data_IF_993339345282
#
_entry.id   IF_993339345282
#
_cell.length_a   1.000
_cell.length_b   1.000
_cell.length_c   1.000
_cell.angle_alpha   90.00
_cell.angle_beta   90.00
_cell.angle_gamma   90.00
#
_symmetry.space_group_name_H-M   'P 1'
#
loop_
_entity.id
_entity.type
_entity.pdbx_description
1 polymer ?
#
# COMPACT_ATOMS: atom_id res chain seq x y z
N UNK A 1 -35.54 2.51 -34.11
CA UNK A 1 -34.81 2.56 -32.90
C UNK A 1 -34.15 1.66 -31.74
N UNK A 2 -32.89 1.95 -32.15
CA UNK A 2 -31.48 1.32 -31.50
C UNK A 2 -31.45 2.04 -30.16
N UNK A 3 -31.72 0.41 -29.73
CA UNK A 3 -31.83 0.40 -27.74
C UNK A 3 -30.22 0.16 -27.81
N UNK A 4 -29.67 1.17 -27.21
CA UNK A 4 -28.04 0.97 -26.59
C UNK A 4 -28.15 -0.33 -24.97
N UNK A 5 -27.77 -1.27 -25.48
CA UNK A 5 -27.59 -1.70 -24.35
C UNK A 5 -26.28 -1.30 -23.94
N UNK A 6 -26.27 -0.67 -22.49
CA UNK A 6 -25.16 -0.13 -21.93
C UNK A 6 -24.32 -2.02 -21.69
N UNK A 7 -23.12 -2.24 -21.58
CA UNK A 7 -22.38 -2.79 -21.35
C UNK A 7 -21.99 -2.53 -20.00
N UNK A 8 -21.79 -3.48 -19.28
CA UNK A 8 -21.50 -2.99 -17.85
C UNK A 8 -19.80 -3.31 -17.67
N UNK A 9 -18.86 -1.56 -17.38
CA UNK A 9 -17.73 -1.67 -17.20
C UNK A 9 -17.26 -2.36 -16.39
N UNK A 10 -16.21 -3.10 -17.39
CA UNK A 10 -15.15 -4.08 -16.69
C UNK A 10 -13.80 -3.53 -15.18
N UNK A 11 -13.80 -2.11 -15.35
CA UNK A 11 -13.17 -1.09 -14.52
C UNK A 11 -13.42 -1.03 -13.08
N UNK A 12 -14.89 -1.50 -12.36
CA UNK A 12 -14.65 -1.53 -11.01
C UNK A 12 -14.40 -2.33 -10.15
N UNK A 13 -13.99 -3.81 -10.79
CA UNK A 13 -13.91 -4.91 -9.83
C UNK A 13 -12.31 -5.32 -9.44
N UNK A 14 -11.12 -3.96 -9.35
CA UNK A 14 -10.31 -3.94 -8.36
C UNK A 14 -10.27 -4.36 -6.99
N UNK A 15 -10.95 -3.43 -6.80
CA UNK A 15 -11.73 -2.56 -5.19
C UNK A 15 -12.59 -3.33 -5.14
N UNK A 16 -13.72 -3.93 -5.43
CA UNK A 16 -15.12 -4.82 -5.76
C UNK A 16 -14.52 -6.46 -5.01
N UNK A 17 -14.03 -6.21 -3.80
CA UNK A 17 -13.50 -7.48 -3.06
C UNK A 17 -15.15 -7.50 -2.04
N UNK A 18 -16.14 -8.99 -2.21
CA UNK A 18 -16.55 -8.83 -1.53
C UNK A 18 -17.03 -8.60 0.12
N UNK A 19 -17.24 -8.15 0.81
CA UNK A 19 -17.71 -7.80 2.52
C UNK A 19 -18.03 -9.12 2.99
N UNK A 20 -17.01 -9.68 3.84
CA UNK A 20 -17.87 -10.99 4.84
C UNK A 20 -17.80 -9.62 5.75
N UNK A 21 -19.14 -9.25 6.19
CA UNK A 21 -19.66 -9.02 7.55
C UNK A 21 -19.11 -10.02 8.44
N UNK A 22 -18.25 -9.31 9.93
CA UNK A 22 -18.01 -9.36 10.81
C UNK A 22 -18.93 -8.44 12.13
N UNK A 23 -19.35 -8.81 13.04
CA UNK A 23 -19.93 -8.22 14.12
C UNK A 23 -19.49 -6.83 14.71
N UNK A 24 -20.44 -6.07 14.70
CA UNK A 24 -20.79 -4.76 15.71
C UNK A 24 -19.51 -4.83 16.91
N UNK A 25 -19.32 -3.28 16.98
CA UNK A 25 -18.97 -2.37 18.07
C UNK A 25 -19.26 -0.82 17.91
N UNK A 26 -20.58 -0.74 18.15
CA UNK A 26 -19.96 0.97 17.77
C UNK A 26 -19.85 1.98 18.21
N UNK A 27 -18.91 2.98 17.48
CA UNK A 27 -18.16 4.50 17.99
C UNK A 27 -18.80 4.96 16.80
N UNK A 28 -20.28 5.99 17.77
CA UNK A 28 -20.54 7.05 17.06
C UNK A 28 -19.61 8.17 17.16
N UNK A 29 -19.31 8.55 15.97
CA UNK A 29 -18.90 10.29 15.73
C UNK A 29 -19.46 10.28 14.30
N UNK A 30 -20.23 11.11 14.39
CA UNK A 30 -20.23 12.13 12.73
C UNK A 30 -20.48 11.52 11.50
N UNK A 31 -22.03 11.51 10.89
CA UNK A 31 -22.22 11.25 9.47
C UNK A 31 -22.26 12.72 8.96
N UNK A 32 -20.83 13.08 8.70
CA UNK A 32 -20.18 14.07 7.92
C UNK A 32 -20.81 13.42 6.42
N UNK A 33 -21.42 14.55 5.29
CA UNK A 33 -22.09 13.97 4.03
C UNK A 33 -20.60 13.48 3.47
N UNK A 34 -21.03 12.21 3.20
CA UNK A 34 -20.00 11.03 2.33
C UNK A 34 -19.62 12.25 0.61
N UNK A 35 -18.83 13.20 0.59
CA UNK A 35 -18.65 13.86 -0.56
C UNK A 35 -17.37 12.31 -0.91
N UNK A 36 -18.08 12.38 -2.27
CA UNK A 36 -16.71 11.22 -2.80
C UNK A 36 -15.28 11.69 -2.52
N UNK A 37 -14.59 10.63 -2.40
CA UNK A 37 -13.34 11.07 -2.55
C UNK A 37 -12.31 10.85 -4.18
N UNK A 38 -12.30 12.12 -4.51
CA UNK A 38 -11.92 12.41 -5.88
C UNK A 38 -10.34 11.93 -5.68
N UNK A 39 -9.71 11.37 -7.07
CA UNK A 39 -8.84 10.90 -7.76
C UNK A 39 -7.83 12.13 -7.82
N UNK A 40 -6.28 11.73 -7.33
CA UNK A 40 -5.39 12.70 -7.65
C UNK A 40 -5.00 12.34 -9.07
N UNK A 41 -5.36 13.57 -9.70
CA UNK A 41 -4.58 14.02 -11.47
C UNK A 41 -3.10 13.62 -11.80
N UNK A 42 -2.54 14.20 -10.51
CA UNK A 42 -1.28 13.96 -10.44
C UNK A 42 -0.42 13.27 -9.81
N UNK A 43 0.70 13.00 -9.72
CA UNK A 43 1.73 11.86 -9.25
C UNK A 43 1.13 12.73 -7.03
N UNK A 44 1.23 12.20 -6.63
CA UNK A 44 0.60 12.33 -5.02
C UNK A 44 1.89 12.46 -3.88
N UNK A 45 2.86 12.03 -5.05
CA UNK A 45 4.38 11.27 -4.13
C UNK A 45 4.48 12.74 -2.98
N UNK A 46 4.75 13.89 -3.25
CA UNK A 46 5.51 15.17 -2.54
C UNK A 46 4.37 15.63 -1.37
N UNK A 47 2.78 15.02 -2.05
CA UNK A 47 1.71 15.97 -0.88
C UNK A 47 1.74 14.53 -0.02
N UNK A 48 2.06 13.46 -0.46
CA UNK A 48 1.76 12.06 0.68
C UNK A 48 2.90 12.64 1.65
N UNK A 49 4.72 12.27 1.28
CA UNK A 49 5.16 12.51 1.68
C UNK A 49 5.22 14.00 3.24
N UNK A 50 5.04 14.83 2.44
CA UNK A 50 4.57 15.88 3.38
C UNK A 50 3.51 15.82 4.45
N UNK A 51 2.33 15.07 4.27
CA UNK A 51 1.50 14.78 5.20
C UNK A 51 1.93 14.04 6.38
N UNK A 52 3.33 12.88 5.76
CA UNK A 52 3.68 11.81 6.51
C UNK A 52 4.75 12.54 7.56
N UNK A 53 5.38 13.64 7.02
CA UNK A 53 6.62 14.58 8.06
C UNK A 53 5.63 15.34 8.87
N UNK A 54 4.38 15.95 8.13
CA UNK A 54 3.41 16.62 9.27
C UNK A 54 3.16 15.83 10.31
N UNK A 55 3.20 14.41 10.43
CA UNK A 55 2.57 13.90 11.27
C UNK A 55 3.79 13.28 12.31
N UNK A 56 5.04 13.35 12.23
CA UNK A 56 6.65 13.34 12.44
C UNK A 56 6.45 13.68 14.39
N UNK A 57 6.07 14.88 15.07
CA UNK A 57 6.33 15.59 15.87
C UNK A 57 5.21 14.74 16.65
N UNK A 58 3.83 14.40 16.44
CA UNK A 58 3.18 13.55 17.00
C UNK A 58 3.88 12.44 17.26
N UNK A 59 4.18 11.53 16.94
CA UNK A 59 4.80 10.13 16.71
C UNK A 59 6.15 10.18 17.33
N UNK A 60 7.05 11.23 17.68
CA UNK A 60 8.40 11.06 18.27
C UNK A 60 8.42 10.41 19.85
N UNK A 61 7.54 10.49 20.46
CA UNK A 61 7.16 9.92 22.15
C UNK A 61 7.12 8.35 21.81
N UNK A 62 6.70 7.64 20.36
CA UNK A 62 6.56 6.39 20.33
C UNK A 62 8.13 5.30 20.96
N UNK A 63 8.33 4.21 21.59
CA UNK A 63 9.58 3.48 22.17
C UNK A 63 10.20 2.94 21.20
N UNK A 64 9.17 2.54 20.17
CA UNK A 64 10.10 2.03 18.68
C UNK A 64 10.41 3.44 17.54
N UNK A 65 10.53 4.64 17.91
CA UNK A 65 10.48 5.98 16.89
C UNK A 65 12.24 5.56 16.30
N UNK A 66 12.40 5.72 15.49
CA UNK A 66 13.92 5.50 15.19
C UNK A 66 14.50 6.69 14.43
N UNK A 67 15.35 7.47 15.20
CA UNK A 67 15.74 9.07 15.07
C UNK A 67 16.92 9.11 14.35
N UNK A 68 17.43 8.04 13.59
CA UNK A 68 18.12 8.20 12.37
C UNK A 68 16.99 7.97 11.21
N UNK A 69 16.13 7.80 10.99
CA UNK A 69 15.44 7.26 9.68
C UNK A 69 14.44 8.75 9.40
N UNK A 70 14.53 9.17 8.38
CA UNK A 70 14.04 10.32 7.66
C UNK A 70 12.60 9.29 7.08
N UNK A 71 11.50 10.33 6.77
CA UNK A 71 10.46 9.99 6.04
C UNK A 71 11.07 10.01 4.56
N UNK A 72 10.49 8.96 4.02
CA UNK A 72 10.55 8.93 2.25
C UNK A 72 9.53 8.29 1.64
N UNK A 73 9.43 8.50 0.46
CA UNK A 73 8.60 8.09 -0.25
C UNK A 73 9.16 8.00 -1.83
N UNK A 74 9.39 6.63 -2.48
CA UNK A 74 9.54 6.64 -3.90
C UNK A 74 8.97 7.02 -4.72
N UNK A 75 8.81 7.48 -5.98
CA UNK A 75 7.56 8.05 -6.79
C UNK A 75 6.64 6.98 -7.16
N UNK A 76 5.43 7.70 -6.95
CA UNK A 76 3.78 6.45 -6.87
C UNK A 76 3.75 6.32 -8.62
N UNK A 77 3.27 5.20 -8.47
CA UNK A 77 3.62 4.29 -10.05
C UNK A 77 2.06 4.30 -9.62
N UNK A 78 2.05 4.59 -11.34
CA UNK A 78 -0.19 4.82 -12.02
C UNK A 78 -0.02 2.84 -12.05
N UNK A 79 -0.97 2.46 -11.42
CA UNK A 79 -0.65 0.66 -11.91
C UNK A 79 -2.56 0.15 -11.65
N UNK A 80 -2.97 0.16 -12.50
CA UNK A 80 -4.70 -0.44 -12.76
C UNK A 80 -5.27 0.89 -12.50
N UNK A 81 -5.41 1.98 -13.02
CA UNK A 81 -5.79 3.27 -12.75
C UNK A 81 -5.62 3.77 -11.41
N UNK A 82 -4.84 3.02 -10.50
CA UNK A 82 -4.47 3.37 -8.67
C UNK A 82 -3.19 3.83 -8.69
N UNK A 83 -3.17 5.10 -7.54
CA UNK A 83 -1.32 5.13 -7.47
C UNK A 83 -0.98 4.57 -6.58
N UNK A 84 -0.44 3.65 -6.57
CA UNK A 84 0.44 2.73 -5.45
C UNK A 84 1.53 3.24 -5.31
N UNK A 85 2.01 3.29 -3.87
CA UNK A 85 3.64 3.52 -3.81
C UNK A 85 3.76 2.85 -2.36
N UNK A 86 4.88 3.28 -1.83
CA UNK A 86 5.70 2.83 -0.40
C UNK A 86 5.59 4.08 0.66
N UNK A 87 5.99 4.00 1.88
CA UNK A 87 6.07 5.17 2.96
C UNK A 87 7.37 4.72 3.35
N UNK A 88 8.11 4.94 3.63
CA UNK A 88 9.34 5.23 5.18
C UNK A 88 9.03 6.23 5.58
N UNK A 89 8.42 6.02 7.48
CA UNK A 89 8.35 6.28 8.30
C UNK A 89 9.82 6.32 9.69
N UNK A 90 9.89 6.86 10.15
CA UNK A 90 10.78 6.40 11.73
C UNK A 90 10.62 5.47 12.54
N UNK A 91 9.24 5.07 12.21
CA UNK A 91 8.54 3.72 13.03
C UNK A 91 7.75 2.73 11.74
N UNK A 92 7.97 2.87 10.45
CA UNK A 92 7.46 1.96 9.31
C UNK A 92 7.62 1.68 8.29
N UNK A 93 7.32 0.85 7.44
CA UNK A 93 7.66 0.90 6.18
C UNK A 93 6.03 0.19 5.89
N UNK A 94 5.17 1.06 4.91
CA UNK A 94 3.76 0.54 4.47
C UNK A 94 3.51 0.57 2.85
N UNK A 95 2.98 -0.13 2.48
CA UNK A 95 2.42 -0.26 0.66
C UNK A 95 1.03 0.94 1.17
N UNK A 96 1.01 1.53 -0.24
CA UNK A 96 0.17 2.93 0.13
C UNK A 96 -0.70 2.49 -1.36
N UNK A 97 -2.03 2.76 -1.57
CA UNK A 97 -3.01 2.97 -2.65
C UNK A 97 -3.79 3.95 -2.64
N UNK A 98 -3.65 5.02 -3.29
CA UNK A 98 -4.50 6.07 -3.53
C UNK A 98 -5.71 6.13 -4.72
N UNK A 99 -6.70 6.52 -4.80
CA UNK A 99 -7.36 6.77 -5.98
C UNK A 99 -6.71 7.36 -7.06
N UNK A 100 -6.64 7.01 -8.24
CA UNK A 100 -5.86 7.34 -9.31
C UNK A 100 -6.77 8.64 -10.38
N UNK A 101 -5.85 9.07 -11.56
CA UNK A 101 -6.52 10.46 -11.86
C UNK A 101 -7.89 10.28 -12.60
N UNK A 102 -9.11 10.82 -12.79
CA UNK A 102 -10.46 10.81 -12.82
C UNK A 102 -11.16 10.03 -12.15
N UNK A 103 -10.94 9.08 -10.76
CA UNK A 103 -11.94 8.34 -9.88
C UNK A 103 -12.37 9.14 -9.29
N UNK A 104 -13.27 8.68 -8.57
CA UNK A 104 -14.30 8.97 -7.70
C UNK A 104 -13.81 7.59 -6.67
N UNK A 105 -13.73 7.35 -5.50
CA UNK A 105 -14.09 6.74 -4.35
C UNK A 105 -15.31 7.22 -3.13
N UNK A 106 -16.30 5.78 -3.47
CA UNK A 106 -17.06 5.94 -2.70
C UNK A 106 -16.38 6.07 -1.49
N UNK A 107 -16.98 6.99 -0.47
CA UNK A 107 -16.06 7.07 0.82
C UNK A 107 -16.34 6.13 2.01
N UNK A 108 -15.26 5.39 2.69
CA UNK A 108 -15.35 4.30 3.57
C UNK A 108 -15.03 4.55 4.96
N UNK A 109 -14.94 3.82 5.95
CA UNK A 109 -14.59 4.54 7.10
C UNK A 109 -13.36 4.06 7.59
N UNK A 110 -12.88 5.42 8.07
CA UNK A 110 -11.54 5.26 8.71
C UNK A 110 -11.53 4.04 9.80
N UNK A 111 -10.22 3.15 9.36
CA UNK A 111 -9.96 1.31 9.94
C UNK A 111 -10.50 0.71 9.62
N UNK A 112 -12.09 0.23 8.10
CA UNK A 112 -11.74 -0.23 8.05
C UNK A 112 -11.07 -1.21 7.22
N UNK A 113 -11.14 -2.61 6.63
CA UNK A 113 -10.02 -3.19 6.24
C UNK A 113 -10.36 -3.75 4.86
N UNK A 114 -9.81 -3.85 3.84
CA UNK A 114 -9.69 -4.12 2.55
C UNK A 114 -8.73 -4.73 2.04
N UNK A 115 -9.17 -6.15 1.50
CA UNK A 115 -7.89 -7.16 0.79
C UNK A 115 -8.48 -6.45 -0.68
N UNK A 116 -6.91 -6.28 -1.18
CA UNK A 116 -6.33 -5.93 -2.43
C UNK A 116 -5.79 -7.10 -3.09
N UNK A 117 -5.90 -7.29 -4.38
CA UNK A 117 -5.57 -8.27 -5.42
C UNK A 117 -3.98 -7.33 -6.04
N UNK A 118 -2.46 -7.25 -5.65
CA UNK A 118 -1.65 -6.70 -5.97
C UNK A 118 -1.00 -8.06 -6.91
N UNK A 119 -0.24 -7.57 -7.86
CA UNK A 119 0.26 -8.82 -8.93
C UNK A 119 1.22 -9.73 -8.02
N UNK A 120 1.84 -8.92 -6.79
CA UNK A 120 2.64 -10.26 -6.06
C UNK A 120 2.02 -11.13 -5.45
N UNK A 121 0.77 -10.41 -4.42
CA UNK A 121 -0.11 -11.18 -3.74
C UNK A 121 -1.52 -10.38 -3.24
N UNK A 122 -2.36 -10.80 -2.53
CA UNK A 122 -3.53 -10.51 -2.03
C UNK A 122 -2.78 -9.62 -0.88
N UNK A 123 -2.86 -8.47 -0.51
CA UNK A 123 -2.70 -7.55 0.81
C UNK A 123 -3.89 -7.25 1.35
N UNK A 124 -4.32 -7.23 2.66
CA UNK A 124 -5.19 -6.47 3.16
C UNK A 124 -4.95 -5.16 3.89
N UNK A 125 -5.58 -4.30 3.10
CA UNK A 125 -5.07 -2.56 3.73
C UNK A 125 -6.34 -2.83 4.25
N UNK A 126 -5.63 -1.10 5.32
CA UNK A 126 -6.93 -0.51 6.32
C UNK A 126 -6.67 0.73 5.52
N UNK A 127 -8.33 1.45 5.77
CA UNK A 127 -8.67 2.57 5.32
C UNK A 127 -8.14 3.75 6.35
N UNK A 128 -7.29 4.54 5.73
CA UNK A 128 -6.74 5.56 6.53
C UNK A 128 -6.68 6.99 5.84
N UNK A 129 -6.18 8.06 6.84
CA UNK A 129 -6.90 9.63 6.23
C UNK A 129 -6.13 10.35 7.29
N UNK A 130 -5.58 11.53 6.44
CA UNK A 130 -4.86 12.73 6.62
C UNK A 130 -5.56 13.85 5.99
N UNK A 131 -4.67 14.93 6.44
CA UNK A 131 -5.70 16.36 6.33
C UNK A 131 -5.52 16.54 4.68
N UNK A 132 -4.44 16.24 3.66
CA UNK A 132 -4.33 16.70 2.66
C UNK A 132 -4.40 15.70 1.63
N UNK A 133 -4.90 14.36 2.06
CA UNK A 133 -5.05 12.75 1.63
C UNK A 133 -6.39 12.35 2.34
N UNK A 134 -7.47 12.76 2.22
CA UNK A 134 -8.66 12.29 3.40
C UNK A 134 -8.95 10.81 3.10
N UNK A 135 -9.06 10.25 1.95
CA UNK A 135 -8.86 8.53 2.29
C UNK A 135 -7.83 7.94 1.39
N UNK A 136 -6.99 6.81 2.17
CA UNK A 136 -5.83 6.16 1.13
C UNK A 136 -5.93 4.82 2.21
N UNK A 137 -5.59 4.07 1.30
CA UNK A 137 -5.60 2.18 1.91
C UNK A 137 -3.77 2.41 2.42
N UNK A 138 -3.82 1.45 2.69
CA UNK A 138 -1.74 1.16 4.25
C UNK A 138 -2.41 -0.11 4.36
N UNK A 139 -1.06 -0.62 3.72
CA UNK A 139 -0.64 -2.20 4.44
C UNK A 139 0.80 -2.11 5.13
N UNK A 140 0.73 -2.07 6.42
CA UNK A 140 2.18 -2.56 7.28
C UNK A 140 2.95 -3.62 6.72
N UNK A 141 4.25 -3.42 6.24
CA UNK A 141 5.00 -4.03 5.46
C UNK A 141 6.19 -4.59 6.50
N UNK A 142 7.01 -3.17 7.53
CA UNK A 142 7.31 -3.58 8.76
C UNK A 142 6.88 -2.29 9.71
N UNK A 143 6.76 -3.09 10.42
CA UNK A 143 6.37 -2.19 12.03
C UNK A 143 6.58 -3.34 13.20
N UNK A 144 7.66 -2.24 14.32
CA UNK A 144 8.46 -1.64 14.63
C UNK A 144 9.51 -1.88 13.10
N UNK A 145 10.48 -0.79 12.65
CA UNK A 145 11.63 -0.83 12.44
C UNK A 145 12.76 -1.85 13.01
N UNK A 146 13.93 -2.30 12.18
CA UNK A 146 14.74 -2.88 12.85
C UNK A 146 15.89 -1.87 13.25
N UNK A 147 15.82 -1.82 14.86
CA UNK A 147 17.28 -0.70 15.55
C UNK A 147 18.27 -0.05 14.69
N UNK A 148 18.43 -1.39 13.98
CA UNK A 148 20.03 -1.61 13.23
C UNK A 148 19.95 -0.77 11.74
N UNK A 149 18.62 -0.22 11.23
CA UNK A 149 18.59 -0.11 10.10
C UNK A 149 19.06 1.04 9.98
N UNK A 150 20.11 1.38 8.89
CA UNK A 150 20.64 2.71 8.53
C UNK A 150 19.10 3.57 7.34
N UNK A 151 19.60 4.71 7.51
CA UNK A 151 18.78 5.83 6.64
C UNK A 151 18.55 5.46 5.15
N UNK A 152 19.92 4.86 4.85
CA UNK A 152 20.29 4.96 3.50
C UNK A 152 19.88 3.03 3.23
N UNK A 153 19.58 2.46 3.80
CA UNK A 153 19.54 0.77 3.75
C UNK A 153 17.79 0.81 3.82
N UNK A 154 17.06 1.48 4.81
CA UNK A 154 15.35 1.89 5.07
C UNK A 154 14.76 2.28 3.44
N UNK A 155 15.82 3.37 2.99
CA UNK A 155 15.21 3.70 1.68
C UNK A 155 15.32 2.67 0.39
N UNK A 156 16.53 2.36 0.46
CA UNK A 156 16.66 1.22 -0.55
C UNK A 156 15.52 0.48 -0.65
N UNK A 157 15.54 -0.35 1.59
CA UNK A 157 14.37 -1.47 1.59
C UNK A 157 12.72 -1.04 1.24
N UNK A 158 12.41 0.61 0.97
CA UNK A 158 11.44 0.75 0.64
C UNK A 158 11.08 1.01 -1.04
N UNK A 159 12.41 1.27 -1.22
CA UNK A 159 12.38 1.16 -2.82
C UNK A 159 11.81 -0.05 -3.29
N UNK A 160 12.34 -1.33 -2.75
CA UNK A 160 12.39 -2.49 -2.86
C UNK A 160 11.09 -3.68 -2.73
N UNK A 161 10.61 -3.04 -1.64
CA UNK A 161 8.93 -3.38 -1.42
C UNK A 161 8.33 -2.64 -2.28
N UNK A 162 8.16 -1.71 -3.12
CA UNK A 162 7.49 -1.21 -4.16
C UNK A 162 7.75 -1.80 -5.13
N UNK A 163 9.14 -2.20 -5.42
CA UNK A 163 8.95 -3.18 -6.78
C UNK A 163 8.39 -4.32 -6.74
N UNK A 164 8.84 -5.01 -5.62
CA UNK A 164 8.35 -6.39 -5.41
C UNK A 164 6.67 -6.59 -5.66
N UNK A 165 6.07 -5.43 -4.42
CA UNK A 165 4.36 -5.99 -5.17
C UNK A 165 3.86 -5.20 -6.09
N UNK A 166 4.50 -4.70 -7.06
CA UNK A 166 4.47 -4.41 -8.48
C UNK A 166 4.69 -5.57 -9.31
N UNK A 167 5.39 -6.63 -8.68
CA UNK A 167 6.50 -7.42 -9.60
C UNK A 167 4.94 -9.04 -9.34
N UNK A 168 5.10 -9.76 -10.79
CA UNK A 168 4.73 -10.60 -10.61
C UNK A 168 5.24 -12.31 -9.94
N UNK A 169 4.97 -12.81 -9.45
CA UNK A 169 5.67 -13.77 -8.18
C UNK A 169 6.31 -14.16 -9.59
N UNK A 170 7.81 -14.22 -9.32
CA UNK A 170 8.89 -15.26 -9.76
C UNK A 170 9.26 -16.65 -8.90
N UNK A 171 8.50 -17.66 -9.71
CA UNK A 171 8.75 -18.93 -8.79
C UNK A 171 9.95 -18.92 -8.04
N UNK A 172 10.25 -19.15 -6.76
CA UNK A 172 10.88 -19.16 -6.10
C UNK A 172 12.02 -20.23 -6.08
N UNK A 173 13.39 -20.10 -6.70
CA UNK A 173 13.91 -21.07 -6.94
C UNK A 173 14.08 -22.49 -5.71
N UNK A 174 13.57 -22.93 -5.64
CA UNK A 174 13.44 -24.15 -5.01
C UNK A 174 15.01 -24.56 -4.48
N UNK A 175 15.38 -24.20 -3.75
CA UNK A 175 16.51 -24.59 -3.60
C UNK A 175 16.82 -26.24 -3.74
N UNK A 176 17.30 -27.04 -4.77
CA UNK A 176 17.05 -28.23 -5.01
C UNK A 176 18.82 -28.94 -4.23
N UNK A 177 18.64 -29.83 -3.41
CA UNK A 177 19.53 -30.10 -2.62
C UNK A 177 20.42 -31.11 -3.76
N UNK A 178 19.75 -31.53 -4.75
CA UNK A 178 20.20 -32.81 -5.07
C UNK A 178 21.06 -32.11 -6.64
N UNK A 179 21.29 -31.05 -6.82
CA UNK A 179 22.09 -30.20 -8.07
C UNK A 179 23.22 -30.86 -7.07
N UNK A 180 23.88 -30.30 -6.42
CA UNK A 180 24.93 -30.71 -5.38
C UNK A 180 26.14 -32.30 -5.99
N UNK A 181 25.18 -33.12 -5.87
CA UNK A 181 25.35 -34.21 -6.69
C UNK A 181 26.00 -34.08 -8.22
N UNK A 182 25.24 -33.52 -8.65
CA UNK A 182 25.80 -32.98 -10.78
C UNK A 182 27.31 -33.42 -10.41
N UNK A 183 28.06 -32.25 -9.98
CA UNK A 183 29.47 -32.25 -9.98
C UNK A 183 30.54 -33.07 -9.18
N UNK A 184 29.88 -34.06 -8.39
CA UNK A 184 30.65 -35.61 -7.56
C UNK A 184 30.47 -36.18 -8.99
N UNK A 185 29.52 -36.29 -9.73
CA UNK A 185 29.64 -37.74 -11.05
C UNK A 185 30.45 -37.36 -12.41
N UNK A 186 30.90 -36.59 -12.26
CA UNK A 186 32.27 -35.98 -13.35
C UNK A 186 33.61 -36.03 -12.89
N UNK A 187 33.71 -36.22 -11.89
CA UNK A 187 34.93 -36.79 -11.56
C UNK A 187 35.32 -37.99 -10.89
N UNK A 188 34.78 -38.87 -11.89
CA UNK A 188 35.37 -40.70 -12.40
C UNK A 188 36.51 -41.08 -12.92
#
# INVERSE_FOLDING_TARGET
>A
MYRHEKTPDKKQDFLNVGFAKGSEGASKNSTALLTQIDGFEENPTDIFLTEMQNIVPEMQDLPFYHKGIECFCPKFVLFEEQWIGTVLTPWMISVVILPGPQQQWEPRELGDKLTVQLPYKALTFTVSGVENVPQYLSCSLHSPLDPNLTNEQAVQLTQDCLRMVLSMPTKQPTFDPDRRNLFKAMIK
#
